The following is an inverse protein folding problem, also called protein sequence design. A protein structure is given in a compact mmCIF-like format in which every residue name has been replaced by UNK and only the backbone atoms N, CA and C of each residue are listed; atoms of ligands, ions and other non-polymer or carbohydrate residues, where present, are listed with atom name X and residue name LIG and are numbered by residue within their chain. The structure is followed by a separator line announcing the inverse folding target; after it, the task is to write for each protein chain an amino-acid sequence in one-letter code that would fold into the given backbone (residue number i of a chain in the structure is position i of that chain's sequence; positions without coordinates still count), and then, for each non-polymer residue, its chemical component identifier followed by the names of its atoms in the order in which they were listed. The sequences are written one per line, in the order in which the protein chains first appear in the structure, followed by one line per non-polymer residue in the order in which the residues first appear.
data_IF_827561012770
#
_entry.id   IF_827561012770
#
_cell.length_a   1.000
_cell.length_b   1.000
_cell.length_c   1.000
_cell.angle_alpha   90.00
_cell.angle_beta   90.00
_cell.angle_gamma   90.00
#
_symmetry.space_group_name_H-M   'P 1'
#
loop_
_entity.id
_entity.type
_entity.pdbx_description
1 polymer ?
#
# COMPACT_ATOMS: atom_id res chain seq x y z
N UNK A 1 -22.31 -22.34 11.27
CA UNK A 1 -21.54 -20.89 10.51
C UNK A 1 -21.07 -20.19 11.38
N UNK A 2 -19.47 -20.46 11.85
CA UNK A 2 -18.97 -19.84 12.21
C UNK A 2 -18.27 -18.62 11.82
N UNK A 3 -18.12 -17.02 11.64
CA UNK A 3 -17.61 -16.25 11.28
C UNK A 3 -16.52 -16.63 12.09
N UNK A 4 -15.00 -17.08 11.79
CA UNK A 4 -13.69 -16.93 12.60
C UNK A 4 -13.46 -15.36 11.91
N UNK A 5 -13.03 -14.45 12.30
CA UNK A 5 -12.50 -13.39 12.48
C UNK A 5 -11.02 -13.15 12.74
N UNK A 6 -10.13 -13.12 11.78
CA UNK A 6 -8.75 -12.97 11.61
C UNK A 6 -8.18 -11.56 12.23
N UNK A 7 -7.92 -12.00 13.83
CA UNK A 7 -7.47 -10.96 14.30
C UNK A 7 -6.06 -10.67 13.96
N UNK A 8 -5.75 -9.75 13.13
CA UNK A 8 -4.37 -8.86 12.54
C UNK A 8 -3.88 -8.08 14.27
N UNK A 9 -3.23 -9.02 14.94
CA UNK A 9 -2.66 -8.23 16.43
C UNK A 9 -1.44 -7.35 16.27
N UNK A 10 -1.61 -5.90 15.72
CA UNK A 10 -0.43 -4.91 15.82
C UNK A 10 -0.03 -5.30 17.23
N UNK A 11 0.69 -5.57 17.82
CA UNK A 11 1.42 -5.85 19.00
C UNK A 11 1.91 -4.44 19.07
N UNK A 12 1.47 -3.62 20.00
CA UNK A 12 2.07 -2.11 20.66
C UNK A 12 2.68 -3.08 21.85
N UNK A 13 3.90 -3.47 21.62
CA UNK A 13 4.50 -3.72 23.45
C UNK A 13 4.58 -2.28 24.01
N UNK A 14 4.49 -2.03 25.42
CA UNK A 14 4.74 -0.21 25.99
C UNK A 14 5.80 -1.04 27.18
N UNK A 15 6.93 -0.87 27.09
CA UNK A 15 7.83 -0.84 27.90
C UNK A 15 7.96 0.72 28.38
N UNK A 16 6.86 0.48 29.67
CA UNK A 16 7.00 1.61 30.72
C UNK A 16 8.06 2.05 31.60
N UNK A 17 8.86 2.98 31.45
CA UNK A 17 9.88 3.62 32.72
C UNK A 17 9.19 4.51 33.55
N UNK A 18 9.21 4.45 34.90
CA UNK A 18 8.27 5.69 36.02
C UNK A 18 8.93 7.31 35.19
N UNK A 19 8.23 8.00 34.75
CA UNK A 19 8.41 9.42 34.84
C UNK A 19 7.03 10.40 35.50
N UNK A 20 6.95 10.86 35.90
CA UNK A 20 5.89 11.78 36.73
C UNK A 20 5.24 12.65 35.75
N UNK A 21 4.46 11.93 34.91
CA UNK A 21 4.28 12.38 33.25
C UNK A 21 2.40 12.84 34.15
N UNK A 22 1.54 14.19 33.73
CA UNK A 22 0.25 13.59 33.60
C UNK A 22 -0.12 12.65 32.80
N UNK A 23 -1.07 11.93 33.47
CA UNK A 23 -1.43 10.59 32.94
C UNK A 23 -2.49 10.97 31.52
N UNK A 24 -2.10 11.29 30.82
CA UNK A 24 -2.68 10.96 29.57
C UNK A 24 -3.46 9.63 29.55
N UNK A 25 -5.09 9.59 28.83
CA UNK A 25 -5.53 8.75 28.64
C UNK A 25 -5.62 8.23 27.56
N UNK A 26 -5.04 6.92 26.81
CA UNK A 26 -5.27 6.69 25.44
C UNK A 26 -6.78 5.84 25.25
N UNK A 27 -7.10 6.74 24.63
CA UNK A 27 -8.58 6.35 23.96
C UNK A 27 -8.54 5.46 22.55
N UNK A 28 -8.88 4.47 22.32
CA UNK A 28 -9.00 3.52 21.06
C UNK A 28 -10.82 2.96 20.77
N UNK A 29 -10.34 3.23 19.29
CA UNK A 29 -11.92 2.59 18.34
C UNK A 29 -11.06 1.68 17.29
N UNK A 30 -12.00 1.19 16.63
CA UNK A 30 -11.95 0.28 15.55
C UNK A 30 -13.18 -0.12 14.78
N UNK A 31 -12.61 -0.29 12.88
CA UNK A 31 -13.78 -0.31 12.15
C UNK A 31 -13.37 -1.84 11.26
N UNK A 32 -14.04 -2.36 10.81
CA UNK A 32 -13.58 -3.04 9.95
C UNK A 32 -14.87 -2.95 8.21
N UNK A 33 -15.38 -1.84 8.60
CA UNK A 33 -16.35 -1.74 7.31
C UNK A 33 -15.68 -1.12 6.44
N UNK A 34 -14.66 -0.73 6.11
CA UNK A 34 -14.32 0.11 4.85
C UNK A 34 -12.70 -0.20 4.48
N UNK A 35 -12.69 -0.27 3.28
CA UNK A 35 -11.38 -1.04 2.21
C UNK A 35 -11.64 -2.64 2.53
N UNK A 36 -12.11 -2.93 2.82
CA UNK A 36 -12.42 -4.69 2.87
C UNK A 36 -11.18 -5.10 4.65
N UNK A 37 -10.70 -4.06 5.31
CA UNK A 37 -9.59 -4.46 6.02
C UNK A 37 -9.81 -3.80 7.88
N UNK A 38 -9.31 -3.57 8.39
CA UNK A 38 -9.57 -3.23 9.94
C UNK A 38 -8.59 -1.45 9.37
N UNK A 39 -9.67 -0.80 9.99
CA UNK A 39 -9.05 1.09 10.76
C UNK A 39 -8.98 1.01 11.90
N UNK A 40 -8.15 1.29 12.56
CA UNK A 40 -7.96 1.30 13.75
C UNK A 40 -7.66 3.55 14.49
N UNK A 41 -8.48 3.96 15.48
CA UNK A 41 -7.73 5.44 15.91
C UNK A 41 -7.69 4.80 17.56
N UNK A 42 -6.20 5.92 17.75
CA UNK A 42 -6.04 5.77 18.85
C UNK A 42 -5.73 6.87 19.40
N UNK A 43 -6.08 8.11 20.24
CA UNK A 43 -6.21 9.10 20.28
C UNK A 43 -5.69 9.61 21.47
N UNK A 44 -5.23 10.29 22.59
CA UNK A 44 -4.86 10.63 23.91
C UNK A 44 -5.71 12.18 24.31
N UNK A 45 -6.28 11.66 25.18
CA UNK A 45 -7.24 12.94 25.51
C UNK A 45 -6.04 14.22 26.05
N UNK A 46 -6.45 14.92 25.25
CA UNK A 46 -6.13 17.08 25.07
C UNK A 46 -7.09 17.53 26.00
N UNK A 47 -6.80 18.74 26.45
CA UNK A 47 -7.37 19.69 27.20
C UNK A 47 -8.25 20.71 26.15
N UNK A 48 -9.18 20.96 25.52
CA UNK A 48 -9.58 21.41 24.64
C UNK A 48 -10.18 21.24 22.92
N UNK A 49 -9.62 19.71 23.33
CA UNK A 49 -9.70 18.83 21.76
C UNK A 49 -11.49 18.67 21.61
N UNK A 50 -11.66 18.25 20.72
CA UNK A 50 -13.44 17.47 20.64
C UNK A 50 -13.44 16.26 21.13
N UNK A 51 -14.60 15.96 22.14
CA UNK A 51 -15.05 15.00 22.17
C UNK A 51 -14.41 13.39 21.50
N UNK A 52 -13.64 12.54 21.93
CA UNK A 52 -13.49 11.14 21.37
C UNK A 52 -14.61 10.54 20.31
N UNK A 53 -15.57 10.66 20.48
CA UNK A 53 -16.85 9.93 20.15
C UNK A 53 -17.17 10.89 18.87
N UNK A 54 -17.23 12.63 19.10
CA UNK A 54 -17.63 13.10 17.69
C UNK A 54 -16.24 12.83 16.60
N UNK A 55 -14.59 13.12 17.06
CA UNK A 55 -13.47 12.90 16.29
C UNK A 55 -13.94 11.08 16.15
N UNK A 56 -14.64 10.16 16.33
CA UNK A 56 -14.50 8.94 15.45
C UNK A 56 -15.51 9.44 14.80
N UNK A 57 -16.97 9.81 15.03
CA UNK A 57 -17.29 9.36 13.97
C UNK A 57 -17.50 10.52 13.01
N UNK A 58 -16.66 11.50 12.79
CA UNK A 58 -16.24 12.29 11.50
C UNK A 58 -14.82 11.18 10.75
N UNK A 59 -14.61 10.59 11.70
CA UNK A 59 -13.38 9.81 10.80
C UNK A 59 -14.19 8.57 10.19
N UNK A 60 -15.02 7.92 10.92
CA UNK A 60 -16.11 7.44 10.31
C UNK A 60 -16.72 8.00 8.97
N UNK A 61 -17.24 9.15 8.87
CA UNK A 61 -17.57 9.55 7.48
C UNK A 61 -16.52 10.25 6.61
N UNK A 62 -15.04 10.53 6.98
CA UNK A 62 -14.00 10.38 5.93
C UNK A 62 -13.52 8.91 4.79
N UNK A 63 -13.93 8.15 5.85
CA UNK A 63 -13.76 6.82 5.31
C UNK A 63 -14.32 5.99 4.61
N UNK A 64 -15.81 6.72 4.98
CA UNK A 64 -17.32 6.12 4.18
C UNK A 64 -17.14 7.10 2.56
N UNK A 65 -17.01 8.32 2.93
CA UNK A 65 -16.63 8.89 1.77
C UNK A 65 -15.55 8.49 0.56
N UNK A 66 -14.24 8.02 1.62
CA UNK A 66 -13.09 7.48 0.71
C UNK A 66 -13.57 6.33 -0.22
N UNK A 67 -14.16 5.65 0.65
CA UNK A 67 -14.90 4.06 0.11
C UNK A 67 -15.89 4.27 -0.70
N UNK A 68 -16.74 5.44 -0.81
CA UNK A 68 -17.22 5.58 -1.76
C UNK A 68 -16.99 6.21 -3.00
N UNK A 69 -15.87 6.62 -3.16
CA UNK A 69 -15.23 6.89 -3.96
C UNK A 69 -14.08 5.88 -5.07
N UNK A 70 -13.67 5.27 -4.17
CA UNK A 70 -12.90 4.37 -4.78
C UNK A 70 -13.39 2.88 -4.64
N UNK A 71 -14.23 2.34 -4.58
CA UNK A 71 -14.32 1.17 -4.43
C UNK A 71 -14.54 0.83 -5.80
N UNK A 72 -13.76 -0.45 -6.19
CA UNK A 72 -14.30 -1.16 -7.51
C UNK A 72 -15.55 -1.94 -7.38
N UNK A 73 -16.05 -2.49 -6.05
CA UNK A 73 -17.30 -3.22 -6.23
C UNK A 73 -18.64 -2.69 -5.54
N UNK A 74 -18.33 -1.60 -5.36
CA UNK A 74 -19.94 -1.01 -4.95
C UNK A 74 -20.04 -0.16 -6.41
N UNK A 75 -21.19 -0.23 -7.04
CA UNK A 75 -21.63 0.15 -8.53
C UNK A 75 -21.69 1.33 -8.55
N UNK A 76 -22.29 2.31 -7.87
CA UNK A 76 -22.52 3.19 -7.13
C UNK A 76 -21.47 4.58 -7.04
N UNK A 77 -20.01 3.97 -6.82
CA UNK A 77 -18.67 4.30 -6.48
C UNK A 77 -17.91 5.15 -8.37
N UNK A 78 -17.37 6.46 -7.86
CA UNK A 78 -17.07 6.75 -9.32
C UNK A 78 -16.27 5.81 -9.55
N UNK A 79 -15.18 5.06 -9.07
CA UNK A 79 -14.22 4.19 -9.95
C UNK A 79 -15.40 2.87 -10.94
N UNK A 80 -16.27 2.45 -9.88
CA UNK A 80 -16.73 1.43 -10.66
C UNK A 80 -17.92 2.09 -11.79
N UNK A 81 -18.37 3.23 -11.78
CA UNK A 81 -18.96 3.73 -12.71
C UNK A 81 -18.07 3.59 -13.37
N UNK A 82 -16.33 4.29 -13.45
CA UNK A 82 -15.83 4.81 -14.46
C UNK A 82 -14.76 3.22 -15.22
N UNK A 83 -15.02 2.76 -14.28
CA UNK A 83 -14.82 1.07 -15.13
C UNK A 83 -15.85 0.48 -15.81
N UNK A 84 -16.79 0.88 -15.81
CA UNK A 84 -17.86 0.50 -16.55
C UNK A 84 -18.32 1.30 -17.80
N UNK A 85 -17.61 2.21 -18.05
CA UNK A 85 -17.89 2.96 -19.34
C UNK A 85 -16.76 2.04 -20.51
N UNK A 86 -17.40 2.61 -21.98
CA UNK A 86 -16.55 2.33 -23.00
C UNK A 86 -15.40 3.17 -23.41
N UNK A 87 -14.65 3.07 -23.88
CA UNK A 87 -13.54 4.05 -24.71
C UNK A 87 -14.38 5.08 -25.40
N UNK A 88 -13.88 6.21 -25.25
CA UNK A 88 -14.19 7.05 -25.63
C UNK A 88 -15.38 7.94 -24.73
N UNK A 89 -15.90 7.26 -23.66
CA UNK A 89 -17.12 7.98 -22.68
C UNK A 89 -16.43 8.45 -21.34
N UNK A 90 -17.22 8.92 -20.89
CA UNK A 90 -16.69 9.97 -19.54
C UNK A 90 -17.41 10.05 -18.31
N UNK A 91 -17.36 10.09 -17.12
CA UNK A 91 -18.17 10.52 -15.90
C UNK A 91 -17.68 11.57 -14.95
N UNK A 92 -18.89 12.31 -14.57
CA UNK A 92 -18.36 13.17 -13.07
C UNK A 92 -18.26 12.30 -12.09
N UNK A 93 -17.16 12.86 -11.38
CA UNK A 93 -16.08 12.36 -10.35
C UNK A 93 -16.06 12.91 -9.19
N UNK A 94 -16.12 12.84 -7.88
CA UNK A 94 -16.01 13.37 -6.76
C UNK A 94 -15.02 14.38 -6.49
N UNK A 95 -14.51 15.43 -6.07
CA UNK A 95 -13.38 15.66 -5.76
C UNK A 95 -12.60 14.91 -5.09
N UNK A 96 -12.89 13.84 -4.17
CA UNK A 96 -12.21 12.94 -3.25
C UNK A 96 -11.08 12.14 -4.67
N UNK A 97 -11.56 11.28 -5.26
CA UNK A 97 -11.58 10.87 -6.14
C UNK A 97 -10.63 11.36 -7.23
N UNK A 98 -10.59 12.68 -7.38
CA UNK A 98 -9.96 13.71 -8.56
C UNK A 98 -8.79 14.13 -7.18
N UNK A 99 -8.61 14.35 -6.13
CA UNK A 99 -7.57 14.48 -5.12
C UNK A 99 -6.30 13.00 -5.12
N UNK A 100 -7.30 11.74 -5.47
CA UNK A 100 -6.37 10.82 -5.01
C UNK A 100 -5.91 10.71 -6.93
N UNK A 101 -6.35 10.68 -7.57
CA UNK A 101 -5.64 10.55 -8.65
C UNK A 101 -4.85 11.59 -9.28
N UNK A 102 -4.65 13.00 -8.58
CA UNK A 102 -3.39 13.67 -8.76
C UNK A 102 -2.25 13.30 -8.31
N UNK A 103 -2.23 12.52 -7.20
CA UNK A 103 -1.12 12.30 -6.46
C UNK A 103 -0.56 10.71 -7.38
N UNK A 104 -2.27 9.91 -7.91
CA UNK A 104 -1.37 8.96 -8.59
C UNK A 104 -0.88 9.13 -9.67
N UNK A 105 -1.24 10.45 -10.69
CA UNK A 105 -0.51 10.65 -11.69
C UNK A 105 0.78 11.33 -11.63
N UNK A 106 1.02 12.22 -10.33
CA UNK A 106 2.20 12.63 -9.79
C UNK A 106 3.45 11.25 -10.17
N UNK A 107 2.95 10.39 -9.20
CA UNK A 107 3.84 9.37 -8.96
C UNK A 107 3.69 8.69 -10.01
N UNK A 108 3.20 8.31 -10.68
CA UNK A 108 3.11 7.80 -12.16
C UNK A 108 4.33 8.53 -13.33
N UNK A 109 3.57 10.02 -13.51
CA UNK A 109 5.10 10.85 -14.11
C UNK A 109 6.32 10.37 -13.59
N UNK A 110 6.62 10.90 -12.08
CA UNK A 110 7.65 10.79 -11.59
C UNK A 110 8.31 9.12 -11.44
N UNK A 111 7.79 8.00 -11.72
CA UNK A 111 8.13 6.90 -11.97
C UNK A 111 8.21 5.64 -13.46
N UNK A 112 8.15 6.89 -13.95
CA UNK A 112 7.84 6.81 -15.78
C UNK A 112 6.94 5.47 -15.66
N UNK A 113 5.89 5.36 -15.15
CA UNK A 113 4.62 4.28 -15.05
C UNK A 113 4.51 3.09 -14.52
N UNK A 114 5.86 3.01 -13.12
CA UNK A 114 5.69 1.87 -12.41
C UNK A 114 5.20 1.83 -11.53
N UNK A 115 3.97 2.68 -11.11
CA UNK A 115 3.04 2.66 -10.41
C UNK A 115 1.91 3.33 -11.76
N UNK A 116 1.07 2.10 -11.40
CA UNK A 116 -0.01 2.40 -12.23
C UNK A 116 -1.84 1.74 -12.48
N UNK A 117 -2.35 3.15 -12.01
CA UNK A 117 -3.27 1.77 -11.32
C UNK A 117 -4.61 1.38 -12.08
N UNK A 118 -4.25 1.61 -13.49
CA UNK A 118 -4.69 0.80 -14.78
C UNK A 118 -4.06 -0.64 -15.49
N UNK A 119 -3.40 -1.32 -14.36
CA UNK A 119 -3.31 -2.22 -14.43
C UNK A 119 -4.20 -3.57 -13.99
N UNK A 120 -5.60 -2.55 -13.37
CA UNK A 120 -6.40 -3.95 -12.96
C UNK A 120 -7.23 -4.84 -13.86
N UNK A 121 -7.50 -4.95 -15.06
CA UNK A 121 -7.47 -6.09 -15.91
C UNK A 121 -6.47 -6.85 -15.67
N UNK A 122 -5.04 -6.72 -15.54
CA UNK A 122 -3.96 -7.77 -15.25
C UNK A 122 -4.48 -8.66 -13.73
N UNK A 123 -4.75 -7.57 -12.87
CA UNK A 123 -4.79 -7.76 -11.28
C UNK A 123 -5.99 -9.40 -11.49
N UNK A 124 -6.67 -8.49 -12.41
CA UNK A 124 -8.19 -9.25 -12.28
C UNK A 124 -7.38 -10.76 -13.12
N UNK A 125 -6.96 -10.92 -14.37
CA UNK A 125 -6.91 -11.74 -15.19
C UNK A 125 -5.88 -12.94 -13.93
N UNK A 126 -4.88 -12.29 -13.01
CA UNK A 126 -4.14 -13.26 -12.49
C UNK A 126 -5.12 -13.68 -11.11
N UNK A 127 -6.12 -13.31 -10.76
CA UNK A 127 -7.16 -13.73 -9.74
C UNK A 127 -6.55 -12.74 -8.59
N UNK A 128 -6.26 -11.81 -8.54
CA UNK A 128 -6.26 -11.01 -6.94
C UNK A 128 -6.91 -9.90 -7.42
N UNK A 129 -8.07 -9.57 -8.17
CA UNK A 129 -9.25 -8.98 -7.52
C UNK A 129 -10.02 -9.41 -6.85
N UNK A 130 -11.12 -8.49 -6.41
CA UNK A 130 -11.86 -8.87 -5.24
C UNK A 130 -13.32 -9.95 -5.51
N UNK A 131 -13.21 -10.55 -7.12
CA UNK A 131 -14.38 -10.83 -7.63
C UNK A 131 -13.58 -12.82 -7.54
N UNK A 132 -12.30 -12.46 -6.96
CA UNK A 132 -11.90 -14.09 -6.68
C UNK A 132 -11.56 -14.15 -4.71
N UNK A 133 -11.85 -13.50 -4.29
CA UNK A 133 -12.02 -13.38 -2.95
C UNK A 133 -12.56 -15.23 -2.60
N UNK A 134 -11.26 -15.84 -1.75
CA UNK A 134 -11.51 -16.85 -1.10
C UNK A 134 -12.76 -17.24 -0.66
N UNK A 135 -13.55 -16.36 0.15
CA UNK A 135 -14.43 -16.52 0.34
C UNK A 135 -16.11 -16.65 -0.95
N UNK A 136 -15.80 -15.76 -1.46
CA UNK A 136 -17.00 -15.84 -2.66
C UNK A 136 -16.63 -16.65 -4.09
N UNK A 137 -17.11 -17.79 -4.25
CA UNK A 137 -17.00 -18.64 -5.36
C UNK A 137 -17.56 -17.77 -6.31
N UNK A 138 -17.08 -17.72 -7.63
CA UNK A 138 -17.74 -17.18 -8.81
C UNK A 138 -17.87 -17.84 -9.70
N UNK A 139 -18.71 -18.47 -10.18
CA UNK A 139 -19.20 -19.57 -11.03
C UNK A 139 -19.11 -18.65 -12.62
N UNK A 140 -18.49 -17.69 -12.66
CA UNK A 140 -18.15 -16.67 -14.20
C UNK A 140 -17.02 -16.19 -13.50
N UNK A 141 -15.65 -17.18 -14.11
CA UNK A 141 -14.37 -16.67 -14.34
C UNK A 141 -14.27 -16.12 -15.58
N UNK A 142 -13.61 -14.94 -15.91
CA UNK A 142 -13.20 -14.56 -17.33
C UNK A 142 -12.06 -15.38 -17.82
N UNK A 143 -12.38 -15.26 -19.36
CA UNK A 143 -11.33 -16.00 -19.96
C UNK A 143 -11.53 -17.47 -20.15
N UNK A 144 -12.91 -17.73 -19.98
CA UNK A 144 -12.56 -20.04 -19.93
C UNK A 144 -12.11 -20.19 -19.01
N UNK A 145 -11.68 -19.70 -17.82
CA UNK A 145 -10.55 -20.16 -16.72
C UNK A 145 -11.18 -20.63 -15.61
N UNK A 146 -11.55 -21.95 -15.10
CA UNK A 146 -11.67 -22.97 -13.97
C UNK A 146 -11.46 -23.12 -12.76
N UNK A 147 -11.43 -22.90 -11.75
CA UNK A 147 -10.90 -23.68 -10.46
C UNK A 147 -10.35 -25.37 -11.21
N UNK A 148 -9.39 -25.66 -10.83
CA UNK A 148 -8.96 -26.84 -10.79
C UNK A 148 -8.27 -27.17 -9.72
N UNK A 149 -8.58 -27.96 -8.59
CA UNK A 149 -8.43 -28.59 -7.49
C UNK A 149 -8.15 -27.29 -6.85
N UNK A 150 -9.33 -26.81 -6.39
CA UNK A 150 -9.49 -25.38 -5.61
C UNK A 150 -8.59 -24.46 -6.35
N UNK A 151 -7.77 -24.33 -7.18
CA UNK A 151 -7.12 -23.22 -7.85
C UNK A 151 -7.14 -22.75 -8.74
N UNK A 152 -6.84 -21.42 -9.21
CA UNK A 152 -7.17 -20.64 -10.10
C UNK A 152 -6.02 -21.12 -11.30
N UNK A 153 -5.81 -21.25 -12.12
CA UNK A 153 -4.77 -21.63 -13.32
C UNK A 153 -4.06 -20.62 -13.87
N UNK A 154 -2.99 -20.57 -13.52
CA UNK A 154 -1.27 -19.86 -14.65
C UNK A 154 -2.40 -19.12 -15.55
N UNK A 155 -2.31 -17.69 -15.53
CA UNK A 155 -2.90 -16.90 -17.08
C UNK A 155 -2.41 -17.47 -18.11
N UNK A 156 -3.02 -17.58 -19.41
CA UNK A 156 -2.19 -17.93 -20.61
C UNK A 156 -1.42 -16.70 -20.96
N UNK A 157 -0.22 -16.60 -21.38
CA UNK A 157 0.76 -15.23 -21.54
C UNK A 157 0.21 -14.55 -22.69
N UNK A 158 -0.61 -15.47 -23.85
CA UNK A 158 -1.32 -13.86 -24.70
C UNK A 158 -2.33 -13.87 -23.95
N UNK A 159 -3.44 -14.06 -23.13
CA UNK A 159 -4.35 -12.89 -22.53
C UNK A 159 -3.30 -12.04 -21.88
N UNK A 160 -1.86 -12.35 -21.21
CA UNK A 160 -1.44 -11.00 -20.62
C UNK A 160 -0.71 -9.85 -21.52
N UNK A 161 -0.31 -10.76 -22.49
CA UNK A 161 0.18 -9.68 -24.03
C UNK A 161 -1.08 -8.75 -24.63
N UNK A 162 -2.34 -9.44 -24.55
CA UNK A 162 -3.37 -9.10 -25.31
C UNK A 162 -3.83 -7.71 -24.19
N UNK A 163 -3.65 -7.73 -22.93
CA UNK A 163 -4.18 -7.05 -21.60
C UNK A 163 -3.03 -5.85 -21.58
N UNK A 164 -2.12 -5.94 -22.26
CA UNK A 164 -1.00 -4.67 -21.95
C UNK A 164 -1.34 -3.48 -22.73
N UNK A 165 -2.11 -3.15 -23.95
CA UNK A 165 -2.43 -2.23 -24.25
C UNK A 165 -3.36 -1.31 -23.75
N UNK A 166 -3.77 -1.92 -22.48
CA UNK A 166 -4.94 -1.30 -21.69
C UNK A 166 -4.42 -0.64 -20.71
N UNK A 167 -2.84 -0.92 -19.89
CA UNK A 167 -2.45 -0.71 -19.17
C UNK A 167 -1.94 1.36 -19.46
N UNK A 168 -1.60 1.87 -18.55
CA UNK A 168 -1.31 3.47 -19.18
C UNK A 168 -2.15 4.59 -18.84
N UNK A 169 -1.57 5.32 -17.42
CA UNK A 169 -2.35 6.11 -16.96
C UNK A 169 -2.61 7.27 -17.43
N UNK A 170 -2.17 7.62 -19.06
CA UNK A 170 -2.09 8.93 -19.83
C UNK A 170 -3.14 8.51 -20.82
N UNK A 171 -3.73 7.50 -20.58
CA UNK A 171 -4.98 6.73 -21.23
C UNK A 171 -6.25 6.97 -20.76
N UNK A 172 -5.88 7.81 -19.43
CA UNK A 172 -7.34 8.11 -19.14
C UNK A 172 -7.15 10.01 -19.04
N UNK A 173 -8.11 10.74 -18.88
CA UNK A 173 -7.72 12.37 -18.76
C UNK A 173 -8.95 12.70 -17.52
N UNK A 174 -8.16 13.24 -16.36
CA UNK A 174 -9.10 13.82 -15.28
C UNK A 174 -9.02 15.64 -15.81
N UNK A 175 -10.12 16.20 -16.29
CA UNK A 175 -10.76 17.57 -15.89
C UNK A 175 -10.64 17.90 -14.87
N UNK A 176 -11.47 19.51 -14.65
CA UNK A 176 -12.02 20.13 -14.12
C UNK A 176 -12.49 21.91 -14.74
N UNK A 177 -13.85 21.40 -14.89
CA UNK A 177 -14.24 23.17 -15.18
C UNK A 177 -14.97 23.40 -14.70
N UNK A 178 -15.33 24.81 -13.82
CA UNK A 178 -15.82 25.15 -12.48
C UNK A 178 -16.09 24.38 -11.15
N UNK A 179 -15.49 23.76 -10.80
CA UNK A 179 -15.34 22.46 -9.69
C UNK A 179 -15.95 21.35 -9.79
N UNK A 180 -16.86 21.02 -11.12
CA UNK A 180 -16.43 19.94 -11.65
C UNK A 180 -15.54 19.13 -12.35
N UNK A 181 -15.36 17.96 -11.48
CA UNK A 181 -13.95 16.65 -12.32
C UNK A 181 -14.85 15.82 -13.18
N UNK A 182 -14.42 15.71 -14.04
CA UNK A 182 -14.50 14.92 -15.18
C UNK A 182 -13.58 14.11 -15.97
N UNK A 183 -13.72 12.56 -15.59
CA UNK A 183 -12.85 11.21 -15.80
C UNK A 183 -13.37 10.72 -17.40
N UNK A 184 -11.81 10.76 -18.22
CA UNK A 184 -12.56 10.18 -19.37
C UNK A 184 -11.56 9.10 -19.57
N UNK A 185 -12.11 8.19 -20.44
CA UNK A 185 -11.64 7.02 -20.99
C UNK A 185 -11.32 6.88 -22.29
N UNK A 186 -10.04 7.51 -22.80
CA UNK A 186 -9.73 7.35 -24.16
C UNK A 186 -8.67 5.83 -24.71
N UNK A 187 -8.47 5.11 -23.67
CA UNK A 187 -8.06 3.99 -23.64
C UNK A 187 -9.06 3.24 -24.99
N UNK A 188 -7.92 2.38 -26.17
CA UNK A 188 -8.73 1.73 -26.71
C UNK A 188 -9.33 0.35 -26.72
N UNK A 189 -10.40 -0.47 -26.57
CA UNK A 189 -10.59 -1.78 -25.91
C UNK A 189 -9.41 -2.68 -26.72
N UNK A 190 -9.53 -3.88 -25.97
CA UNK A 190 -9.30 -5.33 -27.00
C UNK A 190 -10.11 -6.24 -26.49
N UNK A 191 -9.85 -6.84 -27.50
CA UNK A 191 -10.31 -8.37 -27.39
C UNK A 191 -9.69 -9.81 -27.72
N UNK A 192 -10.17 -9.90 -26.69
CA UNK A 192 -9.37 -11.98 -25.98
C UNK A 192 -10.80 -12.52 -25.95
N UNK A 193 -10.41 -13.83 -26.76
CA UNK A 193 -12.03 -15.06 -27.00
C UNK A 193 -13.02 -14.42 -26.96
N UNK A 194 -13.03 -13.07 -28.11
CA UNK A 194 -14.31 -12.92 -28.81
C UNK A 194 -15.23 -11.90 -27.47
N UNK A 195 -14.54 -11.92 -26.71
CA UNK A 195 -15.02 -10.51 -25.44
C UNK A 195 -14.63 -9.10 -25.34
N UNK A 196 -14.98 -8.00 -25.27
CA UNK A 196 -14.29 -6.81 -25.58
C UNK A 196 -13.84 -6.37 -23.99
N UNK A 197 -12.52 -5.82 -23.87
CA UNK A 197 -12.16 -5.83 -22.28
C UNK A 197 -11.85 -4.24 -22.42
N UNK A 198 -12.30 -3.49 -21.64
CA UNK A 198 -12.02 -1.97 -21.38
C UNK A 198 -10.61 -2.18 -20.57
N UNK A 199 -10.07 -0.18 -20.84
CA UNK A 199 -9.44 -0.37 -19.40
C UNK A 199 -10.12 0.47 -18.26
N UNK A 200 -9.81 0.03 -17.02
CA UNK A 200 -9.87 -0.41 -15.84
C UNK A 200 -9.31 0.07 -14.72
N UNK A 201 -9.94 0.87 -13.92
CA UNK A 201 -8.41 1.59 -12.72
C UNK A 201 -9.18 0.73 -11.39
N UNK A 202 -8.11 0.56 -10.41
CA UNK A 202 -7.72 0.20 -9.17
C UNK A 202 -7.12 1.52 -8.47
N UNK A 203 -7.74 2.18 -7.51
CA UNK A 203 -6.99 3.19 -6.30
C UNK A 203 -6.74 2.00 -5.13
N UNK A 204 -6.94 1.27 -4.91
CA UNK A 204 -6.24 0.29 -3.68
C UNK A 204 -4.91 0.14 -3.06
N UNK A 205 -4.09 0.80 -4.33
CA UNK A 205 -2.85 0.60 -3.75
C UNK A 205 -2.36 2.42 -3.28
N UNK A 206 -3.28 3.28 -3.32
CA UNK A 206 -3.06 4.81 -2.77
C UNK A 206 -3.90 5.37 -2.11
N UNK A 207 -5.57 4.32 -2.10
CA UNK A 207 -6.44 4.93 -1.11
C UNK A 207 -6.27 4.97 0.43
N UNK A 208 -5.84 3.34 1.03
CA UNK A 208 -5.57 3.77 2.27
C UNK A 208 -4.90 4.90 3.02
N UNK A 209 -3.56 5.05 2.18
CA UNK A 209 -2.28 6.02 2.59
C UNK A 209 -3.37 7.41 2.37
N UNK A 210 -3.99 7.96 1.04
CA UNK A 210 -4.87 8.95 1.38
C UNK A 210 -5.55 9.24 2.35
N UNK A 211 -6.52 7.87 2.83
CA UNK A 211 -7.46 8.29 4.00
C UNK A 211 -6.80 8.48 5.76
N UNK A 212 -5.37 8.14 5.85
CA UNK A 212 -4.72 8.32 6.93
C UNK A 212 -4.36 9.91 6.56
N UNK A 213 -4.24 10.47 5.80
CA UNK A 213 -3.42 11.90 5.37
C UNK A 213 -5.31 12.89 5.58
N UNK A 214 -5.83 12.10 5.47
CA UNK A 214 -7.49 13.06 5.64
C UNK A 214 -7.67 12.86 7.24
N UNK A 215 -8.02 11.93 7.53
CA UNK A 215 -8.07 11.23 9.01
C UNK A 215 -6.76 12.14 10.28
N UNK A 216 -5.17 12.73 9.55
CA UNK A 216 -4.10 13.07 10.65
C UNK A 216 -4.97 13.97 10.55
N UNK A 217 -5.16 14.79 8.85
CA UNK A 217 -5.55 16.64 9.32
C UNK A 217 -7.15 16.79 9.87
N UNK A 218 -7.76 15.82 9.89
CA UNK A 218 -8.88 16.09 10.56
C UNK A 218 -8.82 15.63 12.06
N UNK A 219 -7.61 15.30 12.58
CA UNK A 219 -7.48 14.83 13.64
C UNK A 219 -6.80 16.47 14.17
N UNK A 220 -6.03 17.01 13.50
CA UNK A 220 -5.75 17.99 14.05
C UNK A 220 -6.40 19.31 14.08
N UNK A 221 -7.68 19.16 13.35
CA UNK A 221 -8.65 20.70 13.46
C UNK A 221 -9.83 19.90 14.45
N UNK A 222 -9.25 18.64 14.95
CA UNK A 222 -10.13 18.69 16.54
C UNK A 222 -9.61 18.48 17.37
N UNK A 223 -8.54 19.04 17.55
CA UNK A 223 -7.46 19.69 18.30
C UNK A 223 -6.52 18.49 18.54
N UNK A 224 -6.25 17.80 18.40
CA UNK A 224 -5.66 16.37 19.09
C UNK A 224 -4.36 16.54 18.28
N UNK A 225 -2.98 16.46 18.89
CA UNK A 225 -1.56 16.64 18.60
C UNK A 225 -1.25 15.15 18.65
N UNK A 226 -1.39 14.41 19.55
CA UNK A 226 -1.32 13.35 19.93
C UNK A 226 -2.04 11.98 19.90
N UNK A 227 -1.51 10.90 19.05
CA UNK A 227 -1.96 9.77 18.37
C UNK A 227 -1.79 9.16 17.23
N UNK A 228 -3.01 7.86 17.05
CA UNK A 228 -2.04 7.55 15.54
C UNK A 228 -3.07 6.88 15.01
N UNK A 229 -3.41 6.78 13.92
CA UNK A 229 -4.39 6.24 13.00
C UNK A 229 -3.62 5.16 12.18
N UNK A 230 -4.37 3.86 12.00
CA UNK A 230 -3.98 2.76 11.24
C UNK A 230 -4.89 2.84 10.13
N UNK A 231 -4.18 2.08 9.01
CA UNK A 231 -5.43 1.54 7.91
C UNK A 231 -4.98 0.43 7.15
N UNK A 232 -5.31 -0.54 7.73
CA UNK A 232 -4.94 -1.98 6.70
C UNK A 232 -4.19 -2.22 7.04
N UNK A 233 -3.36 -1.91 8.34
CA UNK A 233 -1.81 -2.58 8.93
C UNK A 233 -0.84 -2.02 7.64
N UNK A 234 -1.12 -1.35 6.93
CA UNK A 234 -0.04 -1.16 5.49
C UNK A 234 0.32 0.49 6.24
N UNK A 235 -0.65 1.40 5.82
CA UNK A 235 -0.70 2.45 6.17
C UNK A 235 -1.28 3.40 7.45
N UNK A 236 -0.21 4.11 7.98
CA UNK A 236 -0.59 4.81 9.24
C UNK A 236 -0.46 6.41 9.29
N UNK A 237 -1.18 7.33 9.60
CA UNK A 237 -0.79 8.44 9.75
C UNK A 237 -0.52 8.81 11.71
N UNK A 238 0.73 8.80 12.04
CA UNK A 238 1.33 9.13 13.10
C UNK A 238 1.61 10.74 13.99
N UNK A 239 0.99 11.03 15.01
CA UNK A 239 1.20 12.41 15.26
C UNK A 239 2.01 11.82 17.15
N UNK A 240 2.30 12.96 17.61
CA UNK A 240 3.55 12.59 18.63
C UNK A 240 2.77 11.86 19.82
N UNK A 241 3.10 11.30 20.98
CA UNK A 241 2.97 10.72 22.14
C UNK A 241 3.05 11.64 23.25
N UNK A 242 2.55 11.61 24.67
CA UNK A 242 2.88 12.57 25.70
C UNK A 242 3.95 12.31 26.77
N UNK A 243 4.78 11.00 26.56
CA UNK A 243 5.88 10.72 27.51
C UNK A 243 7.18 10.81 26.42
N UNK A 244 8.54 10.63 26.88
CA UNK A 244 9.43 10.98 26.35
C UNK A 244 9.59 11.97 25.24
N UNK A 245 10.29 11.62 24.69
CA UNK A 245 10.65 12.56 23.53
C UNK A 245 9.26 12.59 22.07
N UNK A 246 8.23 12.06 22.48
CA UNK A 246 7.23 11.87 21.56
C UNK A 246 6.87 11.07 20.38
N UNK A 247 8.18 9.66 20.53
CA UNK A 247 8.31 9.14 19.64
C UNK A 247 7.72 7.96 19.84
N UNK A 248 6.73 7.32 19.10
CA UNK A 248 6.46 5.82 18.88
C UNK A 248 7.30 5.02 18.07
N UNK A 249 7.43 3.39 18.62
CA UNK A 249 8.11 2.27 17.77
C UNK A 249 7.11 1.72 17.20
N UNK A 250 7.42 1.91 15.80
CA UNK A 250 6.62 1.01 15.04
C UNK A 250 7.18 -0.18 14.62
N UNK A 251 7.01 -1.19 14.95
CA UNK A 251 7.63 -2.81 14.34
C UNK A 251 7.24 -3.06 12.72
N UNK A 252 8.28 -3.43 11.91
CA UNK A 252 8.17 -3.70 10.88
C UNK A 252 8.08 -5.56 10.45
N UNK A 253 6.91 -5.62 10.01
CA UNK A 253 6.91 -7.26 10.07
C UNK A 253 7.13 -7.98 8.91
N UNK A 254 8.03 -9.57 9.07
CA UNK A 254 9.20 -9.91 8.28
C UNK A 254 8.00 -10.73 7.40
N UNK A 255 8.67 -10.12 6.38
CA UNK A 255 7.68 -10.82 5.09
C UNK A 255 7.75 -11.89 4.35
N UNK A 256 6.86 -12.60 4.02
CA UNK A 256 6.51 -14.30 3.89
C UNK A 256 6.85 -14.90 5.23
N UNK A 257 6.50 -14.16 6.49
CA UNK A 257 6.53 -14.97 7.60
C UNK A 257 5.19 -15.82 7.80
N UNK A 258 4.85 -17.05 7.76
CA UNK A 258 3.70 -18.18 8.43
C UNK A 258 2.63 -16.96 9.18
N UNK A 259 1.66 -16.90 8.67
CA UNK A 259 0.37 -16.98 9.66
C UNK A 259 0.46 -17.26 11.51
N UNK A 260 1.41 -18.03 12.05
CA UNK A 260 1.46 -18.49 13.50
C UNK A 260 2.69 -17.65 14.01
N UNK A 261 3.52 -17.24 13.02
CA UNK A 261 5.00 -16.18 13.21
C UNK A 261 4.72 -14.89 12.84
N UNK A 262 4.20 -14.18 14.00
CA UNK A 262 4.58 -12.74 14.23
C UNK A 262 6.09 -12.79 14.41
N UNK A 263 6.79 -12.56 13.46
CA UNK A 263 8.30 -11.65 13.59
C UNK A 263 8.18 -10.72 13.00
N UNK A 264 9.15 -9.99 13.52
CA UNK A 264 9.91 -8.41 13.29
C UNK A 264 11.13 -8.36 12.29
N UNK A 265 11.37 -7.97 11.71
CA UNK A 265 13.24 -7.69 11.19
C UNK A 265 13.69 -6.08 11.45
N UNK A 266 12.75 -5.42 12.28
CA UNK A 266 13.16 -3.91 12.15
C UNK A 266 11.93 -3.17 12.92
N UNK A 267 12.36 -2.31 13.56
CA UNK A 267 11.54 -1.44 14.20
C UNK A 267 11.97 0.05 14.05
N UNK A 268 11.10 1.11 14.03
CA UNK A 268 11.85 2.55 13.83
C UNK A 268 10.68 3.15 14.57
N UNK A 269 11.75 4.26 14.97
CA UNK A 269 11.38 5.04 15.88
C UNK A 269 10.87 6.44 15.45
N UNK A 270 9.13 7.03 15.16
CA UNK A 270 8.86 7.75 14.56
C UNK A 270 7.89 9.07 15.52
N UNK A 271 7.48 10.37 15.18
CA UNK A 271 6.44 11.06 15.35
C UNK A 271 6.55 12.13 14.33
N UNK A 272 4.45 12.50 14.27
CA UNK A 272 4.66 13.59 13.35
C UNK A 272 5.14 13.30 11.82
N UNK A 273 4.63 11.98 11.21
CA UNK A 273 5.01 11.46 10.15
C UNK A 273 3.71 10.80 9.44
N UNK A 274 3.97 10.18 8.17
CA UNK A 274 3.12 9.22 8.05
C UNK A 274 3.88 7.88 7.62
N UNK A 275 3.68 7.02 7.57
CA UNK A 275 4.02 5.44 7.11
C UNK A 275 3.26 4.62 6.39
N UNK A 276 3.56 4.21 5.37
CA UNK A 276 2.73 2.94 4.54
C UNK A 276 4.00 2.03 3.82
N UNK A 277 3.18 0.60 3.61
CA UNK A 277 4.32 -0.11 3.77
C UNK A 277 3.44 -1.19 2.53
N UNK A 278 4.10 -1.33 1.20
CA UNK A 278 3.70 -2.38 0.39
C UNK A 278 4.44 -3.61 0.40
N UNK A 279 3.89 -5.06 0.46
CA UNK A 279 4.49 -6.34 0.48
C UNK A 279 3.67 -7.40 -0.76
N UNK A 280 5.15 -7.70 -0.82
CA UNK A 280 4.60 -9.27 -1.77
C UNK A 280 3.80 -10.44 -1.37
N UNK A 281 3.77 -10.38 -0.13
CA UNK A 281 3.44 -11.25 1.36
C UNK A 281 2.25 -11.66 1.23
N UNK A 282 1.26 -10.42 1.44
CA UNK A 282 -0.28 -10.10 1.25
C UNK A 282 -0.94 -10.18 -0.13
N UNK A 283 -1.83 -11.55 -0.28
CA UNK A 283 -2.72 -11.36 -1.77
C UNK A 283 -1.89 -12.08 -2.55
N UNK A 284 -1.25 -13.22 -2.33
CA UNK A 284 0.21 -14.02 -2.79
C UNK A 284 -0.81 -15.37 -3.10
N UNK A 285 0.18 -16.22 -3.81
CA UNK A 285 0.07 -17.83 -4.11
C UNK A 285 1.37 -17.93 -4.48
N UNK A 286 1.69 -20.09 -4.28
CA UNK A 286 2.92 -20.30 -5.02
C UNK A 286 2.36 -21.32 -5.65
N UNK A 287 3.25 -21.77 -6.25
CA UNK A 287 2.86 -22.01 -7.94
C UNK A 287 4.43 -22.65 -8.23
N UNK A 288 4.58 -23.89 -8.48
CA UNK A 288 6.14 -24.39 -8.75
C UNK A 288 7.47 -23.81 -8.40
N UNK A 289 7.06 -23.86 -7.02
CA UNK A 289 8.00 -22.90 -5.90
C UNK A 289 8.55 -21.74 -6.06
N UNK A 290 7.59 -20.48 -7.15
CA UNK A 290 7.45 -19.53 -7.41
C UNK A 290 6.39 -18.73 -6.69
N UNK A 291 6.41 -17.55 -5.78
CA UNK A 291 5.96 -16.80 -5.61
C UNK A 291 4.72 -15.41 -6.29
N UNK A 292 3.80 -15.44 -6.51
CA UNK A 292 3.03 -14.83 -7.82
C UNK A 292 2.11 -13.95 -6.43
N UNK A 293 2.29 -12.91 -6.38
CA UNK A 293 1.63 -11.56 -5.80
C UNK A 293 0.90 -10.69 -6.31
N UNK A 294 0.13 -9.58 -5.54
CA UNK A 294 -1.04 -8.88 -6.72
C UNK A 294 -0.38 -7.92 -6.77
N UNK A 295 1.13 -7.71 -7.04
CA UNK A 295 1.97 -6.44 -6.95
C UNK A 295 2.40 -6.77 -8.85
N UNK A 296 1.74 -6.22 -9.58
CA UNK A 296 2.06 -6.33 -11.25
C UNK A 296 2.81 -5.60 -11.68
N UNK A 297 3.90 -5.91 -12.28
CA UNK A 297 4.58 -4.71 -13.18
C UNK A 297 4.20 -4.13 -14.36
N UNK A 298 3.61 -3.27 -14.17
CA UNK A 298 2.83 -2.88 -15.34
C UNK A 298 3.54 -2.54 -17.26
N UNK A 299 4.59 -2.96 -16.89
CA UNK A 299 5.79 -2.98 -17.87
C UNK A 299 5.28 -4.46 -18.83
N UNK A 300 5.28 -5.47 -18.46
CA UNK A 300 4.83 -6.58 -18.82
C UNK A 300 3.83 -7.74 -18.18
N UNK A 301 3.41 -7.28 -17.50
CA UNK A 301 1.97 -7.76 -16.93
C UNK A 301 2.28 -8.86 -16.29
N UNK A 302 3.34 -8.78 -15.73
CA UNK A 302 4.03 -10.27 -14.69
C UNK A 302 3.60 -9.60 -13.25
N UNK A 303 3.52 -10.60 -12.03
CA UNK A 303 3.73 -10.35 -10.97
C UNK A 303 4.86 -9.74 -10.72
N UNK A 304 5.85 -8.84 -9.63
CA UNK A 304 6.77 -8.65 -9.35
C UNK A 304 7.66 -10.20 -8.66
N UNK A 305 9.22 -10.10 -8.80
CA UNK A 305 9.94 -11.00 -7.90
C UNK A 305 9.48 -12.58 -8.53
N UNK A 306 8.74 -12.43 -10.00
CA UNK A 306 8.83 -13.77 -10.64
C UNK A 306 9.94 -13.78 -12.03
N UNK A 307 10.33 -14.88 -12.07
CA UNK A 307 11.26 -15.23 -13.40
C UNK A 307 11.42 -14.54 -14.45
N UNK A 308 10.00 -14.29 -14.79
CA UNK A 308 9.69 -13.72 -15.76
C UNK A 308 9.39 -12.06 -15.76
N UNK A 309 9.25 -11.68 -15.17
CA UNK A 309 9.04 -10.58 -14.17
C UNK A 309 11.01 -9.46 -14.40
N UNK A 310 10.66 -8.42 -14.66
CA UNK A 310 12.06 -7.88 -14.71
C UNK A 310 13.06 -7.69 -13.90
N UNK A 311 12.18 -7.63 -12.50
CA UNK A 311 13.19 -7.64 -11.30
C UNK A 311 14.21 -8.92 -11.16
N UNK A 312 14.18 -9.83 -12.28
CA UNK A 312 14.86 -10.84 -12.20
C UNK A 312 15.39 -11.54 -10.85
N UNK A 313 16.17 -12.25 -10.43
CA UNK A 313 16.60 -12.57 -9.39
C UNK A 313 16.84 -12.56 -8.21
N UNK A 314 16.39 -11.09 -7.82
CA UNK A 314 16.20 -10.55 -6.58
C UNK A 314 15.15 -9.25 -7.04
N UNK A 315 14.37 -9.62 -5.51
CA UNK A 315 13.05 -8.83 -5.30
C UNK A 315 13.01 -8.01 -3.81
N UNK A 316 12.14 -7.20 -3.71
CA UNK A 316 11.70 -6.06 -2.27
C UNK A 316 10.86 -6.78 -2.16
N UNK A 317 10.70 -7.52 -0.83
CA UNK A 317 9.26 -8.68 -0.53
C UNK A 317 8.74 -7.80 0.51
N UNK A 318 9.40 -6.47 1.14
CA UNK A 318 8.35 -5.43 1.94
C UNK A 318 9.49 -4.01 1.98
N UNK A 319 8.76 -3.19 1.43
CA UNK A 319 8.90 -1.48 1.49
C UNK A 319 8.24 -0.59 2.41
N UNK A 320 8.94 0.22 3.28
CA UNK A 320 7.97 1.08 4.19
C UNK A 320 8.68 2.26 3.71
N UNK A 321 7.91 3.93 3.27
CA UNK A 321 8.14 4.75 3.45
C UNK A 321 7.56 5.47 4.35
N UNK A 322 8.01 6.50 4.91
CA UNK A 322 7.84 7.47 5.77
C UNK A 322 7.98 9.00 5.17
N UNK A 323 7.55 9.60 5.59
CA UNK A 323 6.96 10.84 4.65
C UNK A 323 5.85 11.69 5.08
N UNK A 324 6.26 12.46 4.33
CA UNK A 324 4.59 13.84 5.04
C UNK A 324 3.27 13.12 4.30
N UNK A 325 3.31 12.72 2.99
CA UNK A 325 2.21 12.02 2.43
C UNK A 325 1.95 10.51 2.56
N UNK A 326 0.89 10.15 3.10
CA UNK A 326 0.73 8.53 3.28
C UNK A 326 0.15 8.33 1.92
N UNK A 327 -0.37 9.16 1.37
CA UNK A 327 -1.21 8.68 -0.23
C UNK A 327 0.07 8.30 -1.07
N UNK A 328 1.42 9.40 -1.30
CA UNK A 328 2.45 9.18 -1.96
C UNK A 328 3.31 8.12 -1.37
N UNK A 329 3.42 7.97 -0.25
CA UNK A 329 4.09 6.60 0.37
C UNK A 329 3.40 5.52 -0.28
N UNK A 330 1.80 5.38 0.04
CA UNK A 330 1.37 4.00 -0.25
C UNK A 330 1.41 3.83 -2.00
N UNK A 331 1.20 4.68 -3.11
CA UNK A 331 1.58 4.86 -4.34
C UNK A 331 2.89 4.48 -4.52
N UNK A 332 3.86 5.33 -4.23
CA UNK A 332 5.26 5.36 -4.21
C UNK A 332 6.09 3.90 -3.64
N UNK A 333 5.96 3.52 -2.75
CA UNK A 333 6.23 1.98 -2.36
C UNK A 333 5.77 0.85 -3.34
N UNK A 334 4.79 1.08 -3.76
CA UNK A 334 4.51 0.00 -4.74
C UNK A 334 5.40 0.01 -5.86
N UNK A 335 5.61 1.43 -6.83
CA UNK A 335 6.25 1.64 -7.85
C UNK A 335 7.88 1.20 -7.36
N UNK A 336 8.27 1.49 -6.00
CA UNK A 336 10.24 1.22 -5.96
C UNK A 336 9.89 -0.23 -5.59
N UNK A 337 9.01 -1.12 -5.32
CA UNK A 337 8.99 -2.60 -5.59
C UNK A 337 8.81 -2.91 -7.15
N UNK A 338 8.25 -2.61 -7.55
CA UNK A 338 8.23 -2.60 -9.19
C UNK A 338 9.53 -1.72 -9.64
N UNK A 339 10.33 -1.02 -9.51
CA UNK A 339 11.24 -1.11 -9.90
C UNK A 339 12.74 -2.42 -9.67
N UNK A 340 12.63 -2.91 -8.53
CA UNK A 340 13.30 -3.76 -7.77
C UNK A 340 14.99 -2.92 -7.15
N UNK A 341 15.37 -3.45 -6.27
CA UNK A 341 15.92 -3.14 -5.60
C UNK A 341 17.49 -2.09 -5.96
N UNK A 342 18.45 -2.87 -6.89
CA UNK A 342 19.17 -1.91 -7.43
C UNK A 342 18.76 -0.32 -7.97
N UNK A 343 17.24 -0.50 -9.13
CA UNK A 343 16.94 0.65 -9.29
C UNK A 343 16.14 1.48 -8.12
N UNK A 344 15.54 1.37 -7.77
CA UNK A 344 14.99 1.38 -6.54
C UNK A 344 15.62 2.31 -5.60
N UNK A 345 17.11 1.59 -5.36
CA UNK A 345 18.16 2.80 -3.92
C UNK A 345 18.76 3.55 -5.00
N UNK A 346 19.14 3.29 -6.10
CA UNK A 346 19.29 5.08 -6.95
C UNK A 346 18.25 5.96 -7.23
N UNK A 347 16.72 5.71 -7.52
CA UNK A 347 16.15 6.53 -7.45
C UNK A 347 15.94 6.89 -5.82
N UNK A 348 15.75 6.63 -4.79
CA UNK A 348 15.55 7.27 -3.40
C UNK A 348 16.90 7.76 -3.03
N UNK A 349 18.47 7.61 -3.55
CA UNK A 349 19.33 7.88 -3.35
C UNK A 349 19.10 9.97 -4.27
N UNK A 350 18.78 9.90 -5.11
CA UNK A 350 18.57 10.47 -6.27
C UNK A 350 17.24 11.74 -5.69
N UNK A 351 16.50 11.27 -5.21
CA UNK A 351 15.12 11.81 -5.02
C UNK A 351 13.90 11.81 -4.10
N UNK A 352 14.22 11.16 -2.97
CA UNK A 352 13.75 10.78 -1.64
C UNK A 352 14.73 10.97 -1.10
N UNK A 353 15.42 12.64 -0.65
CA UNK A 353 16.40 12.80 0.20
C UNK A 353 15.48 12.86 1.53
N UNK A 354 14.29 13.59 1.63
CA UNK A 354 13.77 13.69 2.70
C UNK A 354 12.87 12.93 3.03
N UNK A 355 12.54 11.68 2.74
CA UNK A 355 11.63 10.56 3.02
C UNK A 355 12.82 9.34 3.71
N UNK A 356 12.32 8.94 4.45
CA UNK A 356 12.57 7.49 4.99
C UNK A 356 12.28 5.92 4.46
N UNK A 357 13.22 5.59 4.12
CA UNK A 357 12.72 4.24 3.63
C UNK A 357 13.45 3.42 4.26
N UNK A 358 12.65 1.78 5.01
CA UNK A 358 13.20 0.48 4.90
C UNK A 358 12.45 -0.64 3.96
N UNK A 359 13.57 -1.26 3.22
CA UNK A 359 13.09 -2.22 2.50
C UNK A 359 13.81 -3.27 2.99
N UNK A 360 13.20 -4.53 2.56
CA UNK A 360 13.66 -6.00 2.69
C UNK A 360 13.03 -6.84 1.69
N UNK A 361 14.42 -7.61 1.25
CA UNK A 361 14.77 -8.25 0.02
C UNK A 361 15.33 -9.25 0.14
N UNK A 362 14.92 -10.88 -0.55
CA UNK A 362 15.87 -11.76 -0.36
C UNK A 362 16.77 -12.07 -1.46
N UNK A 363 18.37 -12.44 -1.69
CA UNK A 363 18.67 -12.97 -2.13
C UNK A 363 18.80 -13.89 -2.85
N UNK A 364 18.81 -14.18 -4.28
CA UNK A 364 18.39 -15.45 -5.05
C UNK A 364 18.76 -16.28 -4.58
N UNK A 365 18.24 -17.80 -4.39
CA UNK A 365 18.71 -18.85 -3.97
C UNK A 365 19.19 -18.82 -2.19
N UNK A 366 18.86 -17.77 -1.18
CA UNK A 366 19.37 -17.33 -0.06
C UNK A 366 17.86 -17.35 0.60
N UNK A 367 17.82 -18.10 2.21
CA UNK A 367 17.00 -17.87 2.67
C UNK A 367 16.77 -16.30 3.93
N UNK A 368 18.53 -16.04 3.91
CA UNK A 368 18.47 -14.76 4.49
C UNK A 368 17.83 -13.32 3.84
N UNK A 369 16.83 -12.67 4.63
CA UNK A 369 16.58 -11.52 4.12
C UNK A 369 17.89 -10.11 3.92
N UNK A 370 17.81 -9.40 3.21
CA UNK A 370 18.72 -8.07 3.26
C UNK A 370 17.83 -6.89 3.39
N UNK A 371 18.23 -6.14 4.64
CA UNK A 371 17.73 -4.99 5.27
C UNK A 371 18.11 -3.82 4.07
N UNK A 372 17.62 -2.80 3.72
CA UNK A 372 18.32 -1.40 3.06
C UNK A 372 17.36 -0.78 3.56
N UNK A 373 18.11 0.70 3.97
CA UNK A 373 17.67 1.71 4.61
C UNK A 373 18.53 3.16 4.08
N UNK A 374 17.67 4.52 4.28
CA UNK A 374 18.33 5.53 4.44
C UNK A 374 18.42 6.26 6.00
N UNK A 375 17.30 5.32 6.89
CA UNK A 375 17.11 6.00 8.03
C UNK A 375 18.23 5.85 9.27
N UNK A 376 18.70 6.95 9.95
CA UNK A 376 19.74 7.06 11.06
C UNK A 376 19.72 6.01 11.70
N UNK A 377 20.84 5.18 12.51
CA UNK A 377 20.99 4.35 13.31
C UNK A 377 20.37 4.71 14.63
N UNK A 378 20.19 5.89 15.02
CA UNK A 378 19.53 6.24 16.21
C UNK A 378 17.99 6.05 16.21
N UNK A 379 17.29 6.00 14.87
CA UNK A 379 16.01 5.67 14.63
C UNK A 379 15.56 4.32 14.10
N UNK A 380 16.00 3.26 13.55
CA UNK A 380 16.55 2.40 13.40
C UNK A 380 17.12 1.31 14.11
N UNK A 381 15.96 0.15 14.77
CA UNK A 381 16.17 -1.05 15.37
C UNK A 381 16.15 -2.25 14.69
N UNK A 382 17.25 -3.01 14.44
CA UNK A 382 17.12 -4.59 13.72
C UNK A 382 16.69 -5.55 15.08
N UNK A 383 16.50 -7.00 14.55
CA UNK A 383 16.22 -7.83 15.66
C UNK A 383 17.69 -8.12 16.09
N UNK A 384 17.57 -9.10 16.82
CA UNK A 384 18.78 -9.64 17.64
C UNK A 384 19.82 -10.48 17.04
N UNK A 385 19.29 -10.78 15.30
CA UNK A 385 19.01 -12.00 14.78
C UNK A 385 20.37 -11.30 13.44
N UNK A 386 19.77 -9.88 13.35
CA UNK A 386 20.43 -8.98 12.11
C UNK A 386 22.04 -8.67 11.78
N UNK A 387 22.89 -8.97 11.22
CA UNK A 387 23.57 -8.53 11.08
C UNK A 387 23.83 -7.12 10.51
N UNK A 388 24.69 -6.07 10.52
CA UNK A 388 24.69 -4.98 9.73
C UNK A 388 25.80 -4.89 9.13
N UNK A 389 25.78 -4.65 7.94
CA UNK A 389 26.68 -4.95 7.15
C UNK A 389 27.44 -2.99 6.51
N UNK A 390 28.93 -3.20 6.87
CA UNK A 390 29.02 -1.32 6.53
C UNK A 390 28.11 -0.90 5.56
N UNK A 391 27.98 0.73 6.88
CA UNK A 391 27.28 1.87 5.75
C UNK A 391 28.61 2.26 4.81
N UNK A 392 28.44 2.67 3.68
CA UNK A 392 28.88 3.80 3.11
C UNK A 392 28.34 4.97 3.24
N UNK A 393 28.92 5.68 3.12
CA UNK A 393 28.84 7.56 2.91
C UNK A 393 29.28 7.89 2.01
N UNK A 394 28.59 8.47 1.25
CA UNK A 394 29.00 9.62 -0.34
C UNK A 394 29.85 10.83 0.10
N UNK A 395 30.54 11.46 -0.62
CA UNK A 395 31.49 12.65 -0.53
C UNK A 395 30.59 13.86 -0.60
N UNK A 396 29.04 13.89 -0.23
CA UNK A 396 28.35 14.95 0.34
C UNK A 396 27.39 14.39 1.72
N UNK A 397 28.12 13.48 2.30
CA UNK A 397 27.27 12.87 3.45
C UNK A 397 26.19 12.56 3.80
N UNK A 398 25.63 11.84 2.66
CA UNK A 398 24.35 11.05 2.31
C UNK A 398 24.72 9.73 3.15
N UNK A 399 24.01 8.95 3.92
CA UNK A 399 24.57 7.44 3.84
C UNK A 399 23.93 6.68 3.07
N UNK A 400 24.59 5.90 2.18
CA UNK A 400 24.42 5.35 0.83
C UNK A 400 24.56 3.70 1.64
N UNK A 401 22.87 3.77 2.44
CA UNK A 401 22.52 2.12 2.61
C UNK A 401 23.67 0.95 3.59
N UNK A 402 22.64 1.01 4.58
CA UNK A 402 23.21 0.36 5.59
C UNK A 402 22.71 -1.07 5.30
N UNK A 403 23.56 -2.09 4.71
CA UNK A 403 22.59 -3.49 4.25
C UNK A 403 22.47 -4.41 5.63
N UNK A 404 21.70 -4.87 5.87
CA UNK A 404 21.86 -5.50 6.91
C UNK A 404 21.68 -6.88 6.45
N UNK A 405 21.96 -8.68 6.62
CA UNK A 405 21.61 -9.73 6.80
C UNK A 405 21.38 -10.18 7.70
N UNK A 406 20.25 -11.50 7.51
CA UNK A 406 19.58 -11.95 8.65
C UNK A 406 20.32 -13.55 9.13
N UNK A 407 20.84 -14.03 9.76
CA UNK A 407 21.54 -15.45 9.41
C UNK A 407 19.70 -16.66 9.39
N UNK A 408 20.10 -17.37 8.67
CA UNK A 408 18.94 -18.18 8.99
C UNK A 408 18.24 -19.19 10.08
#
# INVERSE_FOLDING_TARGET
MCKRIFFIWVGLFLLAAPVSAQSHTLLSRQTDAYFSTVSALFLYEEEGASSFEETWNGTKEILSQIERAVSISNPDSDIARFNALSSGQSCTISSVTADILRTAYDVYAETDGLYDPTVYPLVDLWGFSPRFNRNTYSPALPYDRAYIDGRLPMPDERHIEALLPLVGLSGITLTEENGVYTLHKNTPPVTIDGELIQAQLDLGGIAKGYACDRVAEYFRQQGYTMGHFVCGGSSMAILSRPDGDGLYTITLGKPRAGAADITYYASVQVRDTTLSTSSDSLHSFIQDDTLYCHLIDPRTGWPVNTPAGDSGQRGIASLTLLGESAAYNDAMSTALIVMGPQKAMAYISEHMQNDSVVFAAYKAGETALEVVTNMPDSQLSLDDSAYLSASTVDADGHILYTGCFFAP
#
